data_IF_220279907767
#
_entry.id   IF_220279907767
#
_cell.length_a   1.000
_cell.length_b   1.000
_cell.length_c   1.000
_cell.angle_alpha   90.00
_cell.angle_beta   90.00
_cell.angle_gamma   90.00
#
_symmetry.space_group_name_H-M   'P 1'
#
loop_
_entity.id
_entity.type
_entity.pdbx_description
1 polymer ?
#
# COMPACT_ATOMS: atom_id res chain seq x y z
N UNK A 1 22.76 -29.10 -4.81
CA UNK A 1 21.28 -29.38 -5.14
C UNK A 1 19.99 -28.12 -5.50
N UNK A 2 20.37 -27.70 -4.10
CA UNK A 2 19.12 -27.04 -3.47
C UNK A 2 19.31 -25.93 -4.25
N UNK A 3 20.47 -24.96 -4.63
CA UNK A 3 20.84 -23.67 -5.23
C UNK A 3 21.11 -23.76 -6.37
N UNK A 4 20.91 -25.04 -7.32
CA UNK A 4 20.17 -24.73 -8.94
C UNK A 4 18.83 -25.19 -8.80
N UNK A 5 17.46 -25.39 -7.83
CA UNK A 5 16.40 -24.88 -8.21
C UNK A 5 15.81 -23.68 -7.76
N UNK A 6 16.69 -22.93 -6.77
CA UNK A 6 16.71 -21.30 -6.48
C UNK A 6 16.88 -20.54 -7.74
N UNK A 7 17.77 -20.55 -7.87
CA UNK A 7 18.48 -20.16 -9.35
C UNK A 7 17.77 -20.67 -10.34
N UNK A 8 17.07 -21.45 -11.00
CA UNK A 8 15.81 -21.63 -11.89
C UNK A 8 14.68 -21.38 -11.93
N UNK A 9 14.18 -21.02 -10.25
CA UNK A 9 13.24 -20.27 -9.81
C UNK A 9 13.28 -18.98 -10.10
N UNK A 10 14.48 -18.45 -9.99
CA UNK A 10 15.06 -16.83 -10.21
C UNK A 10 15.10 -16.69 -11.66
N UNK A 11 15.08 -17.35 -12.36
CA UNK A 11 15.47 -16.98 -13.82
C UNK A 11 14.13 -17.43 -14.61
N UNK A 12 13.16 -17.97 -14.07
CA UNK A 12 12.04 -18.40 -14.65
C UNK A 12 10.89 -16.75 -13.85
N UNK A 13 11.22 -16.20 -13.05
CA UNK A 13 10.87 -15.54 -12.39
C UNK A 13 10.70 -13.76 -13.33
N UNK A 14 12.30 -13.82 -13.19
CA UNK A 14 13.03 -12.90 -14.30
C UNK A 14 11.93 -13.01 -15.63
N UNK A 15 11.56 -13.99 -16.51
CA UNK A 15 10.85 -14.32 -17.57
C UNK A 15 9.48 -13.93 -17.13
N UNK A 16 9.27 -13.73 -16.56
CA UNK A 16 7.47 -13.99 -16.17
C UNK A 16 6.79 -14.95 -16.06
N UNK A 17 7.53 -16.10 -15.96
CA UNK A 17 6.65 -17.69 -15.70
C UNK A 17 6.67 -17.83 -14.13
N UNK A 18 5.63 -17.11 -13.68
CA UNK A 18 5.73 -17.48 -12.14
C UNK A 18 4.92 -18.31 -11.25
N UNK A 19 4.13 -18.97 -12.24
CA UNK A 19 3.58 -20.54 -11.71
C UNK A 19 4.77 -21.36 -11.58
N UNK A 20 5.22 -21.32 -12.64
CA UNK A 20 6.91 -22.12 -12.66
C UNK A 20 8.08 -21.95 -11.67
N UNK A 21 8.49 -20.68 -11.35
CA UNK A 21 9.13 -20.28 -10.44
C UNK A 21 8.76 -20.80 -8.92
N UNK A 22 7.27 -20.41 -8.71
CA UNK A 22 6.73 -21.43 -7.23
C UNK A 22 7.15 -22.73 -7.01
N UNK A 23 6.85 -23.46 -8.11
CA UNK A 23 7.16 -25.01 -8.08
C UNK A 23 8.90 -25.23 -7.85
N UNK A 24 9.86 -24.67 -8.93
CA UNK A 24 11.16 -24.83 -8.56
C UNK A 24 11.53 -24.13 -7.11
N UNK A 25 10.87 -22.42 -6.74
CA UNK A 25 10.93 -22.25 -5.38
C UNK A 25 10.81 -23.69 -4.40
N UNK A 26 9.35 -24.07 -4.48
CA UNK A 26 9.14 -25.12 -3.44
C UNK A 26 9.87 -26.33 -3.68
N UNK A 27 10.33 -26.57 -4.65
CA UNK A 27 11.14 -28.20 -4.52
C UNK A 27 13.04 -27.70 -3.62
N UNK A 28 13.32 -26.49 -3.57
CA UNK A 28 14.19 -25.95 -3.12
C UNK A 28 14.28 -26.35 -1.79
N UNK A 29 12.94 -25.73 -1.19
CA UNK A 29 12.40 -25.41 0.17
C UNK A 29 12.11 -26.92 0.96
N UNK A 30 11.85 -27.72 -0.08
CA UNK A 30 11.69 -29.35 0.47
C UNK A 30 12.89 -29.95 0.65
N UNK A 31 13.60 -29.20 -0.31
CA UNK A 31 15.43 -29.95 0.15
C UNK A 31 16.11 -29.56 1.48
N UNK A 32 16.03 -27.81 1.34
CA UNK A 32 16.34 -27.25 2.19
C UNK A 32 15.47 -26.05 3.00
N UNK A 33 14.68 -26.18 4.00
CA UNK A 33 13.46 -25.49 4.44
C UNK A 33 14.45 -24.40 5.71
N UNK A 34 16.04 -24.52 5.57
CA UNK A 34 16.45 -22.81 6.01
C UNK A 34 16.63 -21.88 5.24
N UNK A 35 15.97 -22.07 3.52
CA UNK A 35 16.11 -20.96 2.87
C UNK A 35 14.78 -20.10 2.91
N UNK A 36 14.71 -19.39 4.13
CA UNK A 36 13.68 -18.20 4.42
C UNK A 36 13.33 -17.76 3.08
N UNK A 37 14.03 -16.78 2.51
CA UNK A 37 14.22 -15.60 1.44
C UNK A 37 13.03 -16.60 0.23
N UNK A 38 13.25 -17.62 0.50
CA UNK A 38 12.30 -17.95 -1.01
C UNK A 38 11.43 -18.24 -0.80
N UNK A 39 10.71 -18.33 0.66
CA UNK A 39 8.89 -17.66 0.44
C UNK A 39 8.73 -16.32 0.16
N UNK A 40 9.78 -15.34 0.27
CA UNK A 40 9.58 -13.86 -0.03
C UNK A 40 9.19 -14.16 -1.71
N UNK A 41 10.14 -14.59 -2.27
CA UNK A 41 10.39 -15.30 -3.96
C UNK A 41 8.85 -15.85 -4.29
N UNK A 42 8.47 -16.75 -3.41
CA UNK A 42 7.15 -17.36 -3.79
C UNK A 42 6.14 -16.27 -3.69
N UNK A 43 6.41 -15.68 -3.11
CA UNK A 43 5.51 -14.51 -2.22
C UNK A 43 5.08 -13.50 -3.39
N UNK A 44 6.32 -13.13 -3.79
CA UNK A 44 6.43 -12.22 -4.96
C UNK A 44 5.61 -12.40 -6.40
N UNK A 45 6.03 -13.91 -6.63
CA UNK A 45 5.73 -14.60 -7.90
C UNK A 45 4.11 -14.68 -7.65
N UNK A 46 3.84 -15.32 -6.62
CA UNK A 46 2.28 -15.08 -6.46
C UNK A 46 1.72 -13.63 -6.39
N UNK A 47 2.11 -12.22 -6.03
CA UNK A 47 1.47 -11.18 -6.19
C UNK A 47 1.35 -10.61 -7.36
N UNK A 48 2.84 -11.13 -8.54
CA UNK A 48 2.62 -10.50 -9.64
C UNK A 48 1.70 -11.80 -10.61
N UNK A 49 0.84 -12.45 -9.98
CA UNK A 49 0.16 -13.69 -10.66
C UNK A 49 -1.43 -13.12 -10.31
N UNK A 50 -1.63 -11.89 -9.45
CA UNK A 50 -3.08 -11.21 -8.58
C UNK A 50 -3.57 -12.42 -7.32
N UNK A 51 -2.15 -13.37 -7.31
CA UNK A 51 -2.59 -14.60 -6.22
C UNK A 51 -2.58 -13.94 -4.73
N UNK A 52 -3.19 -12.74 -4.43
CA UNK A 52 -2.87 -12.18 -3.29
C UNK A 52 -3.33 -12.97 -1.67
N UNK A 53 -3.82 -14.15 -1.90
CA UNK A 53 -4.46 -14.64 -0.74
C UNK A 53 -2.77 -15.81 -0.68
N UNK A 54 -2.68 -16.20 -1.76
CA UNK A 54 -1.24 -17.25 -1.68
C UNK A 54 -0.25 -16.59 -1.36
N UNK A 55 0.05 -15.04 -1.73
CA UNK A 55 1.24 -13.89 -1.71
C UNK A 55 1.12 -13.82 -0.51
N UNK A 56 0.29 -13.94 0.71
CA UNK A 56 -0.10 -13.02 2.17
C UNK A 56 0.83 -14.56 2.82
N UNK A 57 -0.19 -15.35 2.33
CA UNK A 57 0.21 -16.85 2.89
C UNK A 57 1.82 -16.99 2.85
N UNK A 58 2.44 -16.64 1.86
CA UNK A 58 3.88 -17.19 1.52
C UNK A 58 4.72 -16.16 2.55
N UNK A 59 4.38 -14.60 2.19
CA UNK A 59 4.66 -13.55 2.69
C UNK A 59 4.99 -13.70 4.12
N UNK A 60 4.04 -14.69 5.25
CA UNK A 60 3.71 -14.85 6.63
C UNK A 60 4.84 -15.63 6.84
N UNK A 61 4.92 -16.92 5.93
CA UNK A 61 6.27 -17.71 6.74
C UNK A 61 7.33 -16.95 6.39
N UNK A 62 7.74 -16.66 5.68
CA UNK A 62 8.78 -15.58 5.51
C UNK A 62 9.16 -14.57 6.96
N UNK A 63 7.79 -13.64 7.07
CA UNK A 63 8.21 -12.86 8.40
C UNK A 63 8.20 -13.48 9.59
N UNK A 64 7.55 -14.68 9.95
CA UNK A 64 7.30 -15.38 11.04
C UNK A 64 8.69 -16.48 11.44
N UNK A 65 8.98 -16.82 9.89
CA UNK A 65 10.57 -17.41 10.07
C UNK A 65 12.21 -16.24 10.28
N UNK A 66 11.73 -14.98 10.57
CA UNK A 66 12.89 -13.89 10.23
C UNK A 66 13.31 -13.72 11.87
N UNK A 67 14.74 -13.76 12.19
CA UNK A 67 15.29 -13.09 13.33
C UNK A 67 14.46 -11.90 13.58
N UNK A 68 14.24 -11.39 15.24
CA UNK A 68 14.33 -10.56 15.53
C UNK A 68 14.46 -8.66 15.16
N UNK A 69 15.17 -9.35 14.61
CA UNK A 69 16.26 -7.81 14.34
C UNK A 69 16.19 -7.46 12.83
N UNK A 70 15.79 -8.19 11.89
CA UNK A 70 14.84 -8.42 10.34
C UNK A 70 13.68 -8.35 10.73
N UNK A 71 12.77 -8.33 11.51
CA UNK A 71 11.30 -7.75 11.25
C UNK A 71 11.28 -6.53 11.58
N UNK A 72 11.59 -5.31 10.67
CA UNK A 72 11.53 -4.56 10.59
C UNK A 72 10.24 -3.60 9.94
N UNK A 73 10.50 -2.04 9.86
CA UNK A 73 9.62 -1.37 9.50
C UNK A 73 8.96 -1.65 8.07
N UNK A 74 10.18 -2.11 7.20
CA UNK A 74 9.45 -2.08 5.75
C UNK A 74 9.90 -3.44 5.30
N UNK A 75 9.86 -4.42 6.14
CA UNK A 75 9.03 -6.04 6.03
C UNK A 75 7.92 -5.73 6.51
N UNK A 76 7.39 -5.46 7.46
CA UNK A 76 5.63 -5.33 7.83
C UNK A 76 5.42 -4.44 6.69
N UNK A 77 5.77 -3.33 5.97
CA UNK A 77 5.52 -2.46 5.58
C UNK A 77 4.86 -3.16 3.76
N UNK A 78 5.43 -4.27 3.58
CA UNK A 78 5.76 -5.08 2.59
C UNK A 78 4.09 -6.33 3.00
N UNK A 79 3.70 -6.55 3.92
CA UNK A 79 3.13 -7.48 4.31
C UNK A 79 1.68 -6.80 4.18
N UNK A 80 1.33 -5.18 4.73
CA UNK A 80 0.22 -4.09 4.74
C UNK A 80 -0.11 -4.24 3.01
N UNK A 81 1.27 -3.90 2.15
CA UNK A 81 0.98 -3.60 0.32
C UNK A 81 0.01 -4.94 -0.22
N UNK A 82 0.94 -6.41 0.39
CA UNK A 82 0.02 -7.82 0.02
C UNK A 82 -1.24 -7.10 0.74
N UNK A 83 -1.86 -7.02 1.79
CA UNK A 83 -3.50 -6.89 2.11
C UNK A 83 -4.19 -5.87 1.57
N UNK A 84 -3.27 -4.69 1.35
CA UNK A 84 -4.09 -3.96 0.68
C UNK A 84 -4.23 -3.93 -0.76
N UNK A 85 -2.89 -4.39 -1.89
CA UNK A 85 -3.53 -4.92 -3.11
C UNK A 85 -4.95 -6.21 -2.97
N UNK A 86 -5.20 -7.16 -2.37
CA UNK A 86 -5.56 -7.28 -2.05
C UNK A 86 -7.19 -7.24 -1.66
N UNK A 87 -7.56 -6.06 -0.91
CA UNK A 87 -8.40 -5.04 -0.67
C UNK A 87 -9.29 -4.40 -2.01
N UNK A 88 -7.86 -4.04 -2.43
CA UNK A 88 -8.35 -3.31 -3.89
C UNK A 88 -8.30 -3.64 -5.15
N UNK A 89 -7.95 -5.09 -4.76
CA UNK A 89 -8.05 -6.07 -6.51
C UNK A 89 -8.92 -5.79 -7.52
N UNK A 90 -9.05 -5.18 -8.38
CA UNK A 90 -10.17 -5.01 -9.47
C UNK A 90 -10.82 -6.81 -10.30
N UNK A 91 -10.41 -7.76 -9.89
CA UNK A 91 -10.36 -9.23 -10.13
C UNK A 91 -11.44 -9.38 -9.01
N UNK A 92 -12.74 -9.47 -9.45
CA UNK A 92 -14.23 -9.51 -8.70
C UNK A 92 -14.30 -11.01 -8.48
N UNK A 93 -13.44 -11.63 -9.67
CA UNK A 93 -13.80 -13.18 -9.54
C UNK A 93 -13.18 -13.83 -8.41
N UNK A 94 -11.63 -13.55 -8.23
CA UNK A 94 -10.70 -13.91 -7.31
C UNK A 94 -10.91 -13.32 -5.78
N UNK A 95 -11.70 -12.13 -6.05
CA UNK A 95 -11.67 -11.95 -3.99
C UNK A 95 -13.16 -11.86 -3.79
N UNK A 96 -13.64 -12.18 -2.82
CA UNK A 96 -15.25 -11.94 -2.45
C UNK A 96 -15.13 -10.42 -1.94
N UNK A 97 -16.42 -9.46 -1.93
CA UNK A 97 -16.45 -8.33 -1.13
C UNK A 97 -15.97 -8.29 0.40
N UNK A 98 -16.49 -9.40 1.11
CA UNK A 98 -16.13 -9.36 2.35
C UNK A 98 -14.88 -9.68 2.65
N UNK A 99 -14.11 -10.39 1.63
CA UNK A 99 -12.54 -10.70 1.97
C UNK A 99 -11.80 -9.67 1.74
N UNK A 100 -12.53 -8.38 0.75
CA UNK A 100 -11.64 -7.21 0.12
C UNK A 100 -11.85 -6.26 1.97
N UNK A 101 -12.93 -6.25 2.45
CA UNK A 101 -12.91 -5.34 3.52
C UNK A 101 -12.00 -5.64 4.47
N UNK A 102 -11.64 -6.92 4.90
CA UNK A 102 -11.31 -8.15 5.76
C UNK A 102 -9.93 -7.44 5.49
N UNK A 103 -9.52 -7.87 4.01
CA UNK A 103 -7.85 -7.42 3.44
C UNK A 103 -7.29 -6.17 3.84
N UNK A 104 -8.83 -4.93 3.75
CA UNK A 104 -8.35 -3.49 4.07
C UNK A 104 -8.06 -3.41 5.68
N UNK A 105 -9.16 -4.04 6.36
CA UNK A 105 -8.65 -4.14 8.08
C UNK A 105 -7.36 -4.69 8.21
N UNK A 106 -7.02 -5.40 8.06
CA UNK A 106 -5.88 -5.80 8.06
C UNK A 106 -4.55 -5.50 7.53
N UNK A 107 -4.65 -4.40 6.08
CA UNK A 107 -3.83 -3.91 6.01
C UNK A 107 -3.89 -2.53 7.03
N UNK A 108 -4.67 -1.80 7.65
CA UNK A 108 -4.61 -0.75 8.85
C UNK A 108 -4.52 -1.15 9.76
N UNK A 109 -4.10 -2.44 10.06
CA UNK A 109 -3.70 -2.92 11.49
C UNK A 109 -1.77 -3.26 10.95
N UNK A 110 -1.59 -3.46 10.06
CA UNK A 110 -0.13 -3.64 9.66
C UNK A 110 0.72 -2.61 9.35
N UNK A 111 -0.45 -1.67 8.66
CA UNK A 111 0.66 0.05 8.83
C UNK A 111 0.44 0.83 9.86
N UNK A 112 -0.71 0.44 10.83
CA UNK A 112 -0.47 0.89 12.20
C UNK A 112 0.58 0.38 13.03
N UNK A 113 0.94 -0.83 12.47
CA UNK A 113 2.51 -1.33 13.51
C UNK A 113 3.97 -0.44 12.61
N UNK A 114 3.48 -0.26 11.38
CA UNK A 114 4.33 0.59 10.86
C UNK A 114 4.65 1.52 11.41
N UNK A 115 3.80 2.85 11.52
CA UNK A 115 3.48 3.76 11.88
C UNK A 115 4.25 3.98 13.22
N UNK A 116 3.15 2.39 14.35
CA UNK A 116 4.42 2.78 15.29
C UNK A 116 6.08 2.35 15.48
N UNK A 117 6.72 1.57 14.55
CA UNK A 117 7.95 1.12 14.62
C UNK A 117 8.77 2.06 13.91
N UNK A 118 7.82 3.35 13.12
CA UNK A 118 8.72 4.25 12.05
C UNK A 118 8.01 5.28 12.59
N UNK A 119 8.05 6.27 13.83
CA UNK A 119 6.88 6.91 14.01
C UNK A 119 7.51 8.76 13.23
N UNK A 120 9.04 9.04 12.72
CA UNK A 120 9.22 9.66 11.80
C UNK A 120 9.12 9.69 10.56
N UNK A 121 8.26 8.13 10.05
CA UNK A 121 8.60 8.07 8.71
C UNK A 121 6.75 8.48 8.45
N UNK A 122 6.93 9.37 7.22
CA UNK A 122 5.04 9.56 7.11
C UNK A 122 4.31 7.97 6.43
N UNK A 123 5.33 7.44 6.12
CA UNK A 123 4.27 6.28 4.55
C UNK A 123 3.53 5.24 5.63
N UNK A 124 3.65 5.19 6.84
CA UNK A 124 2.51 4.34 7.70
C UNK A 124 1.52 4.86 7.90
N UNK A 125 1.64 5.72 8.18
CA UNK A 125 0.35 6.96 8.27
C UNK A 125 -0.61 7.39 6.97
N UNK A 126 0.92 7.33 5.75
CA UNK A 126 0.35 7.50 3.93
C UNK A 126 -0.85 6.46 3.82
N UNK A 127 -0.34 5.27 4.00
CA UNK A 127 -0.95 4.09 3.69
C UNK A 127 -2.35 3.59 4.24
N UNK A 128 -1.89 4.04 5.77
CA UNK A 128 -3.24 3.92 6.47
C UNK A 128 -4.28 4.87 6.11
N UNK A 129 -3.86 6.05 5.67
CA UNK A 129 -4.66 7.15 4.65
C UNK A 129 -5.49 6.37 3.52
N UNK A 130 -4.58 5.53 2.51
CA UNK A 130 -4.74 5.16 1.83
C UNK A 130 -6.02 4.17 1.58
N UNK A 131 -5.49 3.23 2.31
CA UNK A 131 -6.26 2.08 2.81
C UNK A 131 -7.97 2.70 3.34
N UNK A 132 -7.80 3.29 4.63
CA UNK A 132 -9.11 4.00 4.94
C UNK A 132 -10.22 4.77 3.32
N UNK A 133 -9.69 5.17 3.08
CA UNK A 133 -10.08 5.72 1.57
C UNK A 133 -10.84 4.40 0.89
N UNK A 134 -9.63 3.38 0.51
CA UNK A 134 -10.44 2.35 0.01
C UNK A 134 -11.36 1.46 0.56
N UNK A 135 -11.87 1.60 1.73
CA UNK A 135 -12.90 1.37 2.91
C UNK A 135 -13.85 2.15 2.34
N UNK A 136 -13.67 3.74 2.47
CA UNK A 136 -14.61 4.40 2.07
C UNK A 136 -14.70 5.18 0.92
N UNK A 137 -15.16 4.39 -0.34
CA UNK A 137 -14.80 4.81 -1.81
C UNK A 137 -15.49 6.16 -1.85
N UNK A 138 -16.58 6.60 -1.17
CA UNK A 138 -17.66 8.04 -1.80
C UNK A 138 -17.35 8.86 -0.78
N UNK A 139 -15.94 8.54 0.22
CA UNK A 139 -15.79 9.45 0.94
C UNK A 139 -16.55 10.38 1.97
N UNK A 140 -17.81 9.19 2.36
CA UNK A 140 -18.86 9.97 2.59
C UNK A 140 -18.68 9.66 4.15
N UNK A 141 -18.15 8.69 4.83
CA UNK A 141 -17.93 8.46 6.35
C UNK A 141 -16.54 9.60 6.84
N UNK A 142 -15.31 9.81 5.87
CA UNK A 142 -14.15 9.95 6.11
C UNK A 142 -13.41 9.57 6.78
N UNK A 143 -13.44 8.56 6.46
CA UNK A 143 -12.11 7.29 7.29
C UNK A 143 -10.57 7.59 6.59
N UNK A 144 -10.84 8.28 5.93
CA UNK A 144 -8.99 8.68 5.89
C UNK A 144 -8.53 10.08 5.94
N UNK A 145 -10.07 10.96 6.74
CA UNK A 145 -9.18 12.23 6.52
C UNK A 145 -8.30 12.63 7.77
N UNK A 146 -8.25 12.26 9.30
CA UNK A 146 -7.49 11.87 10.19
C UNK A 146 -6.15 11.36 9.56
N UNK A 147 -5.75 10.82 8.94
CA UNK A 147 -4.71 10.07 8.24
C UNK A 147 -4.43 10.99 7.26
N UNK A 148 -4.46 11.33 6.33
CA UNK A 148 -4.40 12.76 5.62
C UNK A 148 -3.96 14.00 6.43
N UNK A 149 -4.68 14.12 7.26
CA UNK A 149 -4.25 15.24 8.01
C UNK A 149 -3.04 14.95 8.45
N UNK A 150 -2.87 14.17 9.52
CA UNK A 150 -1.58 13.92 10.17
C UNK A 150 -0.62 13.65 9.27
N UNK A 151 -0.37 13.26 8.17
CA UNK A 151 0.37 12.79 6.64
C UNK A 151 0.75 14.73 6.66
N UNK A 152 -0.11 15.29 6.36
CA UNK A 152 0.23 16.74 5.62
C UNK A 152 0.75 17.54 6.72
N UNK A 153 0.39 17.54 7.91
CA UNK A 153 1.61 17.68 9.18
C UNK A 153 3.10 17.55 9.19
N UNK A 154 3.19 16.90 9.22
CA UNK A 154 4.15 15.78 8.99
C UNK A 154 5.33 16.09 8.33
N UNK A 155 4.77 16.65 6.88
CA UNK A 155 5.17 16.95 5.68
C UNK A 155 5.38 18.32 5.62
N UNK A 156 4.62 18.86 6.07
CA UNK A 156 4.53 20.58 6.42
C UNK A 156 5.83 20.88 6.94
N UNK A 157 5.99 20.44 8.55
CA UNK A 157 7.09 20.56 8.88
C UNK A 157 8.39 20.34 8.76
N UNK A 158 8.69 19.35 7.63
CA UNK A 158 9.97 18.91 7.05
C UNK A 158 10.30 20.28 5.87
N UNK A 159 9.03 20.54 4.88
CA UNK A 159 8.97 21.95 3.99
C UNK A 159 10.15 21.43 2.50
N UNK A 160 10.22 20.18 2.46
CA UNK A 160 11.05 19.68 1.12
C UNK A 160 10.23 19.72 0.03
N UNK A 161 10.34 20.18 -1.28
CA UNK A 161 9.64 19.33 -2.25
C UNK A 161 9.65 18.13 -3.03
N UNK A 162 10.97 17.12 -2.51
CA UNK A 162 10.33 15.98 -2.45
C UNK A 162 9.44 15.60 -1.78
N UNK A 163 8.38 16.07 -1.09
CA UNK A 163 6.95 15.41 -0.44
C UNK A 163 6.03 16.32 -1.45
N UNK A 164 6.27 16.96 -2.09
CA UNK A 164 5.12 17.99 -2.97
C UNK A 164 3.76 16.98 -3.41
N UNK A 165 4.35 15.76 -4.27
CA UNK A 165 3.51 14.69 -4.85
C UNK A 165 2.65 13.85 -3.40
N UNK A 166 3.32 13.47 -2.23
CA UNK A 166 2.49 13.24 -1.57
C UNK A 166 1.19 14.43 -0.47
N UNK A 167 2.11 15.89 -0.56
CA UNK A 167 1.14 16.44 -0.14
C UNK A 167 0.15 16.92 -1.33
N UNK A 168 0.12 16.78 -2.45
CA UNK A 168 -0.90 16.91 -3.50
C UNK A 168 -2.11 16.08 -3.01
N UNK A 169 -1.70 14.80 -3.03
CA UNK A 169 -2.57 13.45 -2.67
C UNK A 169 -3.28 14.03 -1.23
N UNK A 170 -2.54 14.45 -0.13
CA UNK A 170 -3.39 14.84 0.97
C UNK A 170 -4.47 15.89 0.68
N UNK A 171 -4.14 16.69 -0.14
CA UNK A 171 -4.96 18.09 -0.36
C UNK A 171 -6.08 18.20 -1.44
N UNK A 172 -5.93 16.62 -2.13
CA UNK A 172 -6.43 16.20 -3.15
C UNK A 172 -7.94 15.41 -2.34
N UNK A 173 -7.74 14.57 -1.49
CA UNK A 173 -8.42 13.54 -0.51
C UNK A 173 -9.65 14.99 -0.01
N UNK A 174 -8.94 15.55 0.90
CA UNK A 174 -9.15 17.31 1.96
C UNK A 174 -10.01 17.83 0.96
N UNK A 175 -9.46 18.26 -0.16
CA UNK A 175 -10.43 19.24 -0.93
C UNK A 175 -11.71 18.23 -1.15
N UNK A 176 -11.72 17.19 -1.58
CA UNK A 176 -12.76 16.50 -2.08
C UNK A 176 -13.92 16.37 -1.22
N UNK A 177 -12.95 16.31 0.11
CA UNK A 177 -13.89 15.93 1.46
C UNK A 177 -14.67 17.05 2.02
N UNK A 178 -14.17 17.85 1.84
CA UNK A 178 -14.67 19.21 2.28
C UNK A 178 -15.86 19.75 1.39
N UNK A 179 -15.74 19.48 0.13
CA UNK A 179 -16.79 19.17 -1.02
C UNK A 179 -18.03 18.74 -0.83
N UNK A 180 -17.95 17.24 -0.18
CA UNK A 180 -18.96 16.73 0.24
C UNK A 180 -19.54 17.39 0.66
N UNK A 181 -19.30 17.83 2.17
CA UNK A 181 -19.55 18.80 3.45
C UNK A 181 -20.48 19.66 3.30
N UNK A 182 -20.23 20.39 1.86
CA UNK A 182 -20.48 21.37 1.20
C UNK A 182 -19.65 22.74 1.83
N UNK A 183 -18.55 22.66 2.43
CA UNK A 183 -17.63 23.80 3.20
C UNK A 183 -16.81 23.83 2.04
N UNK A 184 -17.61 24.85 1.48
CA UNK A 184 -16.54 25.46 -0.07
C UNK A 184 -16.07 26.22 0.15
N UNK A 185 -15.42 26.78 1.63
CA UNK A 185 -14.72 27.49 1.55
C UNK A 185 -13.23 26.79 2.15
N UNK A 186 -13.29 25.98 2.58
CA UNK A 186 -12.70 24.97 2.87
C UNK A 186 -11.78 24.14 1.66
N UNK A 187 -12.73 23.94 1.13
CA UNK A 187 -12.30 23.05 -0.47
C UNK A 187 -11.43 23.93 -1.19
N UNK A 188 -12.49 24.94 -1.35
CA UNK A 188 -11.51 25.91 -2.29
C UNK A 188 -10.09 26.34 -1.69
N UNK A 189 -9.61 26.11 -0.19
CA UNK A 189 -8.32 26.25 0.07
C UNK A 189 -7.53 25.01 0.13
N UNK A 190 -7.91 24.18 0.05
CA UNK A 190 -6.96 22.87 -0.36
C UNK A 190 -6.80 23.08 -1.84
N UNK A 191 -7.59 23.01 -2.93
CA UNK A 191 -7.74 23.18 -3.96
C UNK A 191 -6.57 24.43 -4.70
N UNK A 192 -6.83 24.87 -3.80
CA UNK A 192 -5.45 26.42 -4.00
C UNK A 192 -3.99 26.15 -3.55
N UNK A 193 -4.15 25.43 -2.29
CA UNK A 193 -2.78 25.01 -2.14
C UNK A 193 -1.85 23.63 -3.22
N UNK A 194 -2.76 22.96 -3.52
CA UNK A 194 -2.33 22.08 -4.68
C UNK A 194 -1.82 22.93 -5.95
N UNK A 195 -2.72 24.07 -6.51
CA UNK A 195 -2.12 24.91 -7.33
C UNK A 195 -1.04 25.62 -7.13
N UNK A 196 -0.63 26.25 -5.98
CA UNK A 196 0.31 26.60 -5.19
C UNK A 196 1.58 25.42 -5.26
N UNK A 197 1.84 24.48 -5.23
CA UNK A 197 2.34 23.71 -5.74
C UNK A 197 2.86 23.65 -7.03
N UNK A 198 1.76 22.75 -8.22
CA UNK A 198 1.38 22.57 -9.41
C UNK A 198 0.51 23.56 -10.17
N UNK A 199 0.43 24.64 -10.24
CA UNK A 199 0.13 25.32 -11.11
C UNK A 199 -0.53 25.01 -12.06
N UNK A 200 -0.11 23.85 -12.77
CA UNK A 200 -0.99 23.26 -14.21
C UNK A 200 -1.92 22.33 -13.62
N UNK A 201 -2.48 21.72 -12.54
CA UNK A 201 -2.91 20.82 -12.42
C UNK A 201 -4.15 20.86 -12.73
N UNK A 202 -5.07 20.05 -13.34
CA UNK A 202 -5.75 20.20 -14.23
C UNK A 202 -7.14 19.96 -13.22
N UNK A 203 -7.50 18.67 -12.26
CA UNK A 203 -7.86 18.12 -11.33
C UNK A 203 -8.46 19.64 -10.36
N UNK A 204 -7.52 20.44 -10.08
CA UNK A 204 -7.54 21.21 -8.83
C UNK A 204 -7.78 22.46 -9.56
N UNK A 205 -8.11 22.75 -10.61
CA UNK A 205 -8.10 23.39 -11.69
C UNK A 205 -9.76 23.91 -11.66
N UNK A 206 -10.26 22.06 -12.55
CA UNK A 206 -11.75 21.76 -12.67
C UNK A 206 -12.16 21.76 -11.40
N UNK A 207 -11.88 21.44 -9.86
CA UNK A 207 -12.27 21.22 -8.99
C UNK A 207 -13.15 22.98 -8.62
N UNK A 208 -12.38 24.01 -8.65
CA UNK A 208 -12.77 25.11 -8.26
C UNK A 208 -13.45 25.89 -9.16
N UNK A 209 -13.99 25.72 -10.52
CA UNK A 209 -14.52 25.64 -11.51
C UNK A 209 -15.90 25.38 -11.11
N UNK A 210 -15.92 23.68 -10.74
CA UNK A 210 -17.44 23.33 -9.80
C UNK A 210 -17.52 24.06 -8.72
N UNK A 211 -16.82 24.90 -7.69
CA UNK A 211 -17.37 25.79 -6.81
C UNK A 211 -17.53 26.81 -6.81
N UNK A 212 -19.32 27.06 -7.08
CA UNK A 212 -19.63 28.38 -6.82
C UNK A 212 -20.11 28.70 -5.67
#
# INVERSE_FOLDING_TARGET
MCIRDSYYGALLSALKKYDKAIIEYGKALDKDDTQVDLWREISDAHEMNNNYAEAIAAYRKYYDALAKEKKTPETLFQLGRLYYGQGTSSDSLAVQPADRKLALQSADSVFTLVSEQAPDSYLGEMWRARTNSAMDPETTDGLAKPYYEKVMDMLLSKNEPKYNSALIECYSYLGYYYLLKSDYPTSKEFWNKILAIDPTNATAKKALEGIK
#
